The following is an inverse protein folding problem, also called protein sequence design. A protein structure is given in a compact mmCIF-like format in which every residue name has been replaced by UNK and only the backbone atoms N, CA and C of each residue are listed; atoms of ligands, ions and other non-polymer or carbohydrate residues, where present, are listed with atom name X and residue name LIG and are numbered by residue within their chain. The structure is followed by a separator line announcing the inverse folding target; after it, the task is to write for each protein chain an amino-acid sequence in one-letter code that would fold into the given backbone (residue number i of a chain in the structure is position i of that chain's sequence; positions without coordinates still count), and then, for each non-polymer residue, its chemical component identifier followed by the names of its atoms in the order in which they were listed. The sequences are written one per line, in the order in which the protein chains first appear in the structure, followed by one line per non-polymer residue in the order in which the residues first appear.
data_IF_809202260915
#
_entry.id   IF_809202260915
#
_cell.length_a   1.000
_cell.length_b   1.000
_cell.length_c   1.000
_cell.angle_alpha   90.00
_cell.angle_beta   90.00
_cell.angle_gamma   90.00
#
_symmetry.space_group_name_H-M   'P 1'
#
loop_
_entity.id
_entity.type
_entity.pdbx_description
1 polymer ?
#
# COMPACT_ATOMS: atom_id res chain seq x y z
N UNK A 1 4.30 -27.58 -19.09
CA UNK A 1 4.10 -26.41 -19.27
C UNK A 1 3.54 -26.08 -20.41
N UNK A 2 2.26 -25.27 -20.00
CA UNK A 2 1.48 -24.96 -21.00
C UNK A 2 1.52 -24.05 -21.56
N UNK A 3 1.47 -23.67 -22.89
CA UNK A 3 1.70 -22.24 -23.65
C UNK A 3 0.14 -22.22 -24.18
N UNK A 4 0.34 -20.89 -24.22
CA UNK A 4 -1.47 -19.93 -24.24
C UNK A 4 -0.94 -19.15 -25.36
N UNK A 5 -1.75 -19.04 -26.64
CA UNK A 5 -1.99 -17.78 -27.20
C UNK A 5 -2.00 -16.65 -26.36
N UNK A 6 -1.94 -15.32 -27.20
CA UNK A 6 -2.66 -14.15 -26.61
C UNK A 6 -4.15 -14.03 -26.61
N UNK A 7 -4.52 -14.64 -27.15
CA UNK A 7 -5.89 -14.42 -26.83
C UNK A 7 -6.96 -15.44 -25.32
N UNK A 8 -6.17 -16.44 -25.67
CA UNK A 8 -6.15 -17.35 -24.51
C UNK A 8 -6.02 -16.91 -23.17
N UNK A 9 -4.74 -15.90 -23.31
CA UNK A 9 -4.24 -15.32 -22.01
C UNK A 9 -5.10 -14.06 -21.74
N UNK A 10 -5.64 -13.24 -22.57
CA UNK A 10 -6.72 -12.15 -22.67
C UNK A 10 -7.74 -12.47 -21.61
N UNK A 11 -8.18 -13.92 -22.31
CA UNK A 11 -9.66 -14.63 -21.44
C UNK A 11 -9.41 -14.73 -20.46
N UNK A 12 -7.86 -15.80 -19.97
CA UNK A 12 -7.91 -16.14 -18.16
C UNK A 12 -7.67 -14.58 -17.28
N UNK A 13 -7.00 -13.68 -17.79
CA UNK A 13 -6.78 -13.03 -17.27
C UNK A 13 -7.64 -11.65 -17.10
N UNK A 14 -8.73 -11.70 -17.93
CA UNK A 14 -9.56 -10.70 -18.12
C UNK A 14 -9.01 -9.46 -18.45
N UNK A 15 -8.33 -9.44 -19.38
CA UNK A 15 -7.53 -8.25 -20.42
C UNK A 15 -7.53 -7.93 -21.95
N UNK A 16 -7.60 -6.74 -22.36
CA UNK A 16 -7.66 -6.77 -23.65
C UNK A 16 -6.13 -7.02 -24.28
N UNK A 17 -6.35 -7.96 -25.48
CA UNK A 17 -5.38 -8.07 -26.37
C UNK A 17 -4.27 -7.14 -26.50
N UNK A 18 -5.34 -5.55 -27.10
CA UNK A 18 -4.49 -5.12 -26.78
C UNK A 18 -3.55 -4.10 -26.36
N UNK A 19 -3.79 -4.02 -25.03
CA UNK A 19 -3.32 -3.83 -23.67
C UNK A 19 -2.37 -4.73 -23.89
N UNK A 20 -2.54 -6.20 -23.85
CA UNK A 20 -0.95 -6.86 -23.61
C UNK A 20 0.24 -6.65 -24.35
N UNK A 21 -0.66 -6.57 -25.60
CA UNK A 21 0.43 -5.89 -26.99
C UNK A 21 1.28 -4.29 -26.23
N UNK A 22 0.35 -3.67 -25.88
CA UNK A 22 1.15 -2.62 -25.44
C UNK A 22 1.91 -2.63 -24.15
N UNK A 23 1.82 -3.54 -23.24
CA UNK A 23 2.40 -3.72 -22.23
C UNK A 23 4.01 -4.22 -22.80
N UNK A 24 3.96 -5.13 -23.75
CA UNK A 24 4.99 -5.59 -24.25
C UNK A 24 5.67 -4.56 -24.95
N UNK A 25 5.34 -4.00 -25.85
CA UNK A 25 5.49 -3.66 -26.96
C UNK A 25 6.27 -2.36 -26.38
N UNK A 26 5.57 -1.47 -25.49
CA UNK A 26 6.11 0.10 -24.91
C UNK A 26 6.83 0.43 -23.78
N UNK A 27 6.20 -0.55 -22.42
CA UNK A 27 6.69 -1.20 -21.17
C UNK A 27 7.89 -2.02 -21.15
N UNK A 28 7.98 -2.94 -22.01
CA UNK A 28 8.49 -4.13 -21.64
C UNK A 28 8.63 -5.06 -20.72
N UNK A 29 7.11 -5.18 -20.20
CA UNK A 29 6.59 -5.71 -18.90
C UNK A 29 6.58 -7.19 -18.74
N UNK A 30 6.31 -7.71 -20.41
CA UNK A 30 6.19 -9.42 -20.75
C UNK A 30 7.15 -9.33 -21.74
N UNK A 31 7.84 -10.91 -21.68
CA UNK A 31 8.52 -11.06 -22.44
C UNK A 31 7.96 -12.83 -23.37
N UNK A 32 7.08 -12.75 -23.85
CA UNK A 32 6.44 -14.08 -24.40
C UNK A 32 7.45 -15.02 -25.34
N UNK A 33 7.14 -16.04 -25.72
CA UNK A 33 8.19 -16.91 -26.57
C UNK A 33 7.80 -16.95 -27.74
N UNK A 34 8.21 -16.64 -28.69
CA UNK A 34 7.80 -16.66 -30.37
C UNK A 34 7.94 -18.45 -31.00
N UNK A 35 7.12 -18.60 -31.52
CA UNK A 35 6.64 -19.81 -32.82
C UNK A 35 7.66 -19.54 -33.59
N UNK A 36 7.87 -20.59 -34.55
CA UNK A 36 8.90 -20.18 -36.15
C UNK A 36 7.82 -19.38 -36.89
N UNK A 37 6.67 -19.54 -36.59
CA UNK A 37 5.57 -18.64 -37.60
C UNK A 37 5.84 -16.93 -36.59
N UNK A 38 6.43 -17.19 -35.38
CA UNK A 38 6.13 -15.30 -34.94
C UNK A 38 5.21 -15.58 -33.79
N UNK A 39 4.44 -16.20 -34.02
CA UNK A 39 2.71 -15.86 -32.82
C UNK A 39 3.59 -16.08 -31.56
N UNK A 40 3.32 -15.22 -30.77
CA UNK A 40 3.51 -14.99 -29.32
C UNK A 40 2.63 -16.36 -28.65
N UNK A 41 3.59 -16.70 -28.16
CA UNK A 41 2.93 -17.89 -26.68
C UNK A 41 3.64 -17.59 -25.73
N UNK A 42 2.62 -17.47 -24.13
CA UNK A 42 2.86 -17.39 -22.89
C UNK A 42 2.49 -18.63 -22.06
N UNK A 43 3.64 -18.50 -21.05
CA UNK A 43 3.63 -19.87 -20.01
C UNK A 43 2.56 -19.46 -18.94
N UNK A 44 2.15 -20.17 -17.69
CA UNK A 44 1.77 -19.99 -16.51
C UNK A 44 2.67 -19.17 -16.02
N UNK A 45 3.78 -19.17 -15.57
CA UNK A 45 4.58 -17.41 -15.16
C UNK A 45 4.14 -16.36 -15.88
N UNK A 46 3.71 -16.16 -17.45
CA UNK A 46 3.69 -14.91 -17.93
C UNK A 46 2.19 -14.77 -17.27
N UNK A 47 1.26 -15.66 -17.05
CA UNK A 47 -0.27 -15.35 -16.88
C UNK A 47 0.13 -14.66 -15.15
N UNK A 48 0.64 -15.41 -14.46
CA UNK A 48 0.65 -14.75 -12.73
C UNK A 48 1.03 -13.38 -13.01
N UNK A 49 2.47 -13.46 -14.05
CA UNK A 49 2.97 -11.44 -13.81
C UNK A 49 1.91 -10.53 -14.58
N UNK A 50 1.33 -10.97 -15.63
CA UNK A 50 0.21 -10.65 -16.10
C UNK A 50 -1.29 -10.08 -15.08
N UNK A 51 -1.80 -11.16 -13.93
CA UNK A 51 -2.38 -10.79 -12.94
C UNK A 51 -1.66 -9.69 -12.32
N UNK A 52 -0.36 -9.84 -11.52
CA UNK A 52 0.64 -8.76 -11.00
C UNK A 52 0.37 -7.20 -11.61
N UNK A 53 0.56 -7.72 -13.29
CA UNK A 53 0.56 -5.93 -13.75
C UNK A 53 -1.26 -5.80 -13.58
N UNK A 54 -1.95 -6.27 -13.73
CA UNK A 54 -3.38 -5.81 -13.27
C UNK A 54 -3.37 -5.58 -12.04
N UNK A 55 -3.21 -6.30 -11.11
CA UNK A 55 -3.21 -5.85 -9.81
C UNK A 55 -2.96 -4.86 -9.76
N UNK A 56 -1.46 -4.05 -9.96
CA UNK A 56 -0.86 -2.83 -9.51
C UNK A 56 -1.89 -1.50 -10.24
N UNK A 57 -2.06 -2.24 -11.62
CA UNK A 57 -2.85 -0.87 -12.50
C UNK A 57 -3.97 -0.50 -11.48
N UNK A 58 -5.00 -1.60 -11.61
CA UNK A 58 -6.16 -1.50 -10.82
C UNK A 58 -6.07 -0.66 -9.18
N UNK A 59 -4.89 -0.58 -8.50
CA UNK A 59 -4.81 -0.14 -7.30
C UNK A 59 -3.83 1.52 -7.43
N UNK A 60 -4.45 1.87 -8.89
CA UNK A 60 -4.08 3.26 -9.60
C UNK A 60 -2.16 3.27 -9.74
N UNK A 61 -1.37 2.30 -10.09
CA UNK A 61 -0.23 2.34 -10.56
C UNK A 61 -0.16 2.55 -12.04
N UNK A 62 0.93 3.79 -12.81
CA UNK A 62 0.69 4.00 -14.02
C UNK A 62 1.48 3.10 -14.31
N UNK A 63 0.99 2.59 -15.94
CA UNK A 63 1.80 1.51 -16.24
C UNK A 63 3.36 1.37 -16.63
N UNK A 64 4.11 2.58 -16.53
CA UNK A 64 5.37 3.03 -16.86
C UNK A 64 5.65 2.50 -15.36
N UNK A 65 5.70 2.63 -14.52
CA UNK A 65 6.13 2.46 -13.68
C UNK A 65 6.17 0.79 -13.11
N UNK A 66 5.00 0.17 -13.12
CA UNK A 66 4.94 -1.09 -12.63
C UNK A 66 6.09 -2.22 -13.32
N UNK A 67 6.90 -1.81 -14.23
CA UNK A 67 8.22 -2.41 -14.08
C UNK A 67 9.29 -2.79 -12.92
N UNK A 68 9.13 -1.36 -12.73
CA UNK A 68 9.76 -1.40 -11.11
C UNK A 68 9.51 -1.99 -9.96
N UNK A 69 7.87 -2.38 -10.16
CA UNK A 69 7.76 -2.95 -8.81
C UNK A 69 7.67 -4.36 -9.23
N UNK A 70 7.40 -4.85 -10.22
CA UNK A 70 7.31 -6.32 -10.73
C UNK A 70 8.74 -6.82 -10.51
N UNK A 71 9.81 -6.09 -10.26
CA UNK A 71 11.10 -6.48 -10.31
C UNK A 71 11.48 -6.71 -8.80
N UNK A 72 10.44 -5.71 -8.19
CA UNK A 72 11.06 -6.08 -6.81
C UNK A 72 10.25 -6.99 -5.77
N UNK A 73 9.60 -7.52 -6.57
CA UNK A 73 8.96 -8.96 -5.83
C UNK A 73 9.45 -10.28 -6.70
N UNK A 74 10.24 -10.32 -7.64
CA UNK A 74 11.43 -11.17 -7.89
C UNK A 74 12.81 -11.03 -6.72
N UNK A 75 12.76 -11.85 -5.96
CA UNK A 75 13.46 -12.91 -5.32
C UNK A 75 15.21 -12.02 -5.39
N UNK A 76 15.61 -10.62 -5.87
CA UNK A 76 17.08 -10.06 -6.47
C UNK A 76 17.20 -8.82 -6.65
N UNK A 77 16.58 -7.89 -5.94
CA UNK A 77 16.81 -6.45 -5.66
C UNK A 77 16.88 -6.15 -4.10
N UNK A 78 17.60 -6.12 -3.51
CA UNK A 78 18.06 -5.41 -1.91
C UNK A 78 18.13 -4.04 -1.89
N UNK A 79 18.36 -3.44 -3.07
CA UNK A 79 18.97 -1.94 -2.72
C UNK A 79 18.17 -0.78 -3.31
N UNK A 80 17.27 -0.68 -3.72
CA UNK A 80 16.62 0.07 -3.89
C UNK A 80 15.35 1.38 -3.56
N UNK A 81 14.97 0.33 -2.10
CA UNK A 81 14.26 1.01 -1.33
C UNK A 81 15.13 1.04 -0.27
N UNK A 82 15.78 0.77 0.15
CA UNK A 82 17.41 0.97 1.13
C UNK A 82 17.95 2.40 0.96
N UNK A 83 18.04 2.40 -0.42
CA UNK A 83 18.88 3.91 -1.33
C UNK A 83 17.55 4.86 -0.72
N UNK A 84 16.47 4.90 -1.47
CA UNK A 84 15.29 5.77 -1.05
C UNK A 84 14.94 6.11 0.56
N UNK A 85 15.38 4.88 1.49
CA UNK A 85 15.45 5.04 2.56
C UNK A 85 16.39 6.02 3.64
N UNK A 86 17.91 5.99 3.05
CA UNK A 86 18.84 6.39 2.77
C UNK A 86 18.46 8.37 2.81
N UNK A 87 18.24 8.59 1.34
CA UNK A 87 17.70 9.77 0.85
C UNK A 87 17.28 10.45 1.97
N UNK A 88 15.75 9.86 2.31
CA UNK A 88 14.87 10.48 3.30
C UNK A 88 15.43 10.48 4.37
N UNK A 89 16.47 9.66 5.12
CA UNK A 89 16.91 10.11 6.36
C UNK A 89 18.07 11.21 6.22
N UNK A 90 18.76 11.32 4.70
CA UNK A 90 19.51 12.60 4.58
C UNK A 90 18.74 14.16 4.27
N UNK A 91 17.78 13.91 3.72
CA UNK A 91 16.74 15.05 4.05
C UNK A 91 16.35 15.41 5.82
N UNK A 92 15.99 14.36 6.38
CA UNK A 92 15.43 14.64 7.87
C UNK A 92 16.47 15.25 8.62
N UNK A 93 18.13 14.49 8.12
CA UNK A 93 18.89 15.22 8.94
C UNK A 93 19.80 16.07 8.43
N UNK A 94 19.51 16.74 7.85
CA UNK A 94 19.95 18.19 6.88
C UNK A 94 18.90 19.50 7.43
N UNK A 95 17.93 18.91 7.87
CA UNK A 95 16.46 19.88 8.23
C UNK A 95 15.92 20.53 7.64
N UNK A 96 15.80 20.02 5.92
CA UNK A 96 15.39 20.81 4.69
C UNK A 96 13.66 20.12 4.71
N UNK A 97 13.43 20.43 5.80
CA UNK A 97 11.50 20.27 5.75
C UNK A 97 11.15 20.46 4.49
N UNK A 98 11.25 21.65 3.53
CA UNK A 98 10.25 21.78 2.97
C UNK A 98 10.25 20.76 1.20
N UNK A 99 12.11 21.13 1.44
CA UNK A 99 12.34 19.58 0.18
C UNK A 99 11.63 18.02 0.69
N UNK A 100 11.69 17.94 1.93
CA UNK A 100 11.20 16.71 1.91
C UNK A 100 9.85 16.84 1.73
N UNK A 101 9.26 17.63 2.10
CA UNK A 101 7.32 17.39 2.02
C UNK A 101 7.24 17.39 0.42
N UNK A 102 8.33 18.16 -0.56
CA UNK A 102 8.44 17.82 -1.74
C UNK A 102 8.64 16.60 -2.22
N UNK A 103 9.74 16.16 -1.82
CA UNK A 103 9.80 14.74 -2.43
C UNK A 103 9.32 13.49 -1.57
N UNK A 104 8.20 13.53 -0.87
CA UNK A 104 6.84 12.45 -0.16
C UNK A 104 6.11 12.99 -1.05
N UNK A 105 5.55 14.10 -1.25
CA UNK A 105 4.77 14.46 -2.22
C UNK A 105 4.66 13.57 -3.54
N UNK A 106 5.92 13.67 -4.16
CA UNK A 106 6.43 13.37 -5.32
C UNK A 106 6.50 11.61 -5.43
N UNK A 107 6.77 11.04 -4.65
CA UNK A 107 6.72 10.03 -4.16
C UNK A 107 5.55 9.15 -3.90
N UNK A 108 4.69 9.90 -3.67
CA UNK A 108 2.93 9.65 -3.28
C UNK A 108 2.17 9.23 -3.98
N UNK A 109 2.81 10.51 -5.39
CA UNK A 109 2.39 10.54 -6.71
C UNK A 109 3.11 9.42 -7.57
N UNK A 110 4.09 8.58 -7.42
CA UNK A 110 4.60 8.06 -8.28
C UNK A 110 4.23 6.79 -7.58
N UNK A 111 3.98 6.12 -6.67
CA UNK A 111 4.15 5.06 -6.22
C UNK A 111 2.43 4.55 -5.24
N UNK A 112 1.99 3.33 -5.01
CA UNK A 112 0.49 3.71 -4.22
C UNK A 112 1.20 3.45 -2.55
N UNK A 113 0.16 4.00 -2.12
CA UNK A 113 0.27 4.24 -0.59
C UNK A 113 0.68 2.84 0.26
N UNK A 114 0.00 1.53 -0.62
CA UNK A 114 0.57 0.25 0.18
C UNK A 114 2.17 0.14 -0.12
N UNK A 115 2.83 0.08 -1.41
CA UNK A 115 4.25 0.17 -1.97
C UNK A 115 5.07 0.84 -0.81
N UNK A 116 4.48 2.28 -0.48
CA UNK A 116 5.32 3.03 0.18
C UNK A 116 5.20 3.06 1.95
N UNK A 117 4.08 2.31 2.00
CA UNK A 117 4.15 1.88 3.63
C UNK A 117 4.83 1.12 3.74
N UNK A 118 5.15 0.18 3.35
CA UNK A 118 5.45 -1.28 3.16
C UNK A 118 6.92 -1.37 3.26
N UNK A 119 7.26 -0.50 2.42
CA UNK A 119 8.76 -0.54 1.42
C UNK A 119 9.58 0.89 2.28
N UNK A 120 9.00 1.77 2.13
CA UNK A 120 9.95 3.15 3.04
C UNK A 120 9.27 3.63 4.02
N UNK A 121 8.24 3.69 4.27
CA UNK A 121 8.30 4.42 5.82
C UNK A 121 7.78 3.72 7.63
N UNK A 122 7.35 2.26 7.29
CA UNK A 122 7.29 1.46 8.15
C UNK A 122 8.41 0.63 8.54
N UNK A 123 9.63 0.60 7.39
CA UNK A 123 11.25 0.41 7.76
C UNK A 123 11.78 1.30 8.35
N UNK A 124 11.75 2.71 7.47
CA UNK A 124 12.49 3.75 8.20
C UNK A 124 12.12 4.37 9.50
N UNK A 125 10.94 4.31 9.73
CA UNK A 125 10.40 4.50 11.00
C UNK A 125 10.93 3.85 12.33
N UNK A 126 10.57 2.23 11.91
CA UNK A 126 11.38 1.37 13.12
C UNK A 126 12.76 1.47 13.05
N UNK A 127 13.25 1.71 12.44
CA UNK A 127 14.60 2.17 12.28
C UNK A 127 15.26 3.37 13.16
N UNK A 128 14.42 4.44 13.56
CA UNK A 128 14.26 5.32 13.78
C UNK A 128 13.54 5.78 15.53
N UNK A 129 13.05 4.34 15.48
CA UNK A 129 12.21 4.01 16.90
C UNK A 129 13.09 3.49 17.40
N UNK A 130 13.76 4.19 18.36
CA UNK A 130 15.24 3.78 19.62
C UNK A 130 14.95 4.96 20.59
N UNK A 131 15.67 4.66 21.60
CA UNK A 131 16.13 6.08 23.39
C UNK A 131 16.58 6.63 22.88
N UNK A 132 17.24 6.97 21.89
CA UNK A 132 18.19 8.04 21.47
C UNK A 132 17.61 9.65 21.36
N UNK A 133 17.01 10.48 22.17
CA UNK A 133 16.49 11.55 21.90
C UNK A 133 17.02 12.27 20.33
N UNK A 134 17.39 12.26 19.38
CA UNK A 134 17.94 13.02 18.28
C UNK A 134 17.23 11.61 17.31
N UNK A 135 17.27 10.57 17.52
CA UNK A 135 16.27 9.51 16.62
C UNK A 135 14.98 9.63 16.33
N UNK A 136 14.41 10.48 17.92
CA UNK A 136 12.94 10.01 18.55
C UNK A 136 12.29 11.49 17.76
N UNK A 137 13.37 12.72 17.61
CA UNK A 137 13.05 13.87 17.53
C UNK A 137 13.15 13.84 15.66
N UNK A 138 13.66 12.77 15.14
CA UNK A 138 14.04 12.76 13.19
C UNK A 138 12.56 11.85 13.42
N UNK A 139 12.01 10.85 13.92
CA UNK A 139 10.93 10.39 14.03
C UNK A 139 9.77 11.35 13.99
N UNK A 140 9.77 12.02 15.41
CA UNK A 140 8.21 13.09 15.54
C UNK A 140 8.34 13.67 13.75
N UNK A 141 9.93 13.99 13.09
CA UNK A 141 9.62 15.44 12.14
C UNK A 141 8.67 14.16 10.99
N UNK A 142 9.61 13.21 10.93
CA UNK A 142 8.91 12.68 9.94
C UNK A 142 7.49 12.30 9.91
N UNK A 143 6.80 11.84 10.95
CA UNK A 143 5.31 11.87 11.49
C UNK A 143 4.42 12.75 11.26
N UNK A 144 4.98 14.21 11.79
CA UNK A 144 4.40 14.84 11.35
C UNK A 144 4.47 15.34 10.18
N UNK A 145 5.46 15.35 9.07
CA UNK A 145 5.21 15.61 7.63
C UNK A 145 4.25 14.40 7.10
N UNK A 146 4.43 13.22 7.48
CA UNK A 146 3.31 11.96 6.74
C UNK A 146 2.17 12.24 7.46
N UNK A 147 1.98 12.57 8.53
CA UNK A 147 -0.18 12.77 8.85
C UNK A 147 -0.55 13.88 8.17
N UNK A 148 0.70 15.33 8.00
CA UNK A 148 0.18 16.10 6.83
C UNK A 148 -0.29 16.01 5.55
N UNK A 149 0.86 15.34 4.90
CA UNK A 149 0.76 14.66 3.37
C UNK A 149 -0.53 14.19 3.25
N UNK A 150 -0.94 12.94 4.09
CA UNK A 150 -1.71 12.04 4.40
C UNK A 150 -3.17 13.01 4.29
N UNK A 151 -3.54 13.83 5.58
CA UNK A 151 -4.37 14.09 5.50
C UNK A 151 -5.19 14.61 4.58
N UNK A 152 -4.17 15.52 3.17
CA UNK A 152 -4.84 15.98 2.10
C UNK A 152 -4.70 14.52 1.40
N UNK A 153 -4.75 13.68 1.35
CA UNK A 153 -4.87 12.27 0.57
C UNK A 153 -5.69 12.12 0.82
N UNK A 154 -6.19 11.96 2.33
CA UNK A 154 -7.91 11.98 2.70
C UNK A 154 -9.11 12.86 2.50
N UNK A 155 -8.28 13.96 2.30
CA UNK A 155 -9.77 15.05 1.96
C UNK A 155 -9.66 15.11 1.09
N UNK A 156 -8.60 14.57 -0.25
CA UNK A 156 -8.98 14.71 -1.09
C UNK A 156 -9.89 13.46 -1.97
N UNK A 157 -9.77 11.79 -0.71
CA UNK A 157 -10.45 11.20 -1.33
C UNK A 157 -12.11 11.02 -0.89
N UNK A 158 -12.37 12.58 -0.04
CA UNK A 158 -13.50 12.22 0.39
C UNK A 158 -14.28 12.36 -0.43
N UNK A 159 -14.25 13.99 -1.78
CA UNK A 159 -14.29 14.19 -2.72
C UNK A 159 -15.26 13.30 -3.82
N UNK A 160 -14.74 12.20 -3.72
CA UNK A 160 -15.24 10.92 -4.60
C UNK A 160 -16.31 10.25 -3.74
N UNK A 161 -17.11 9.20 -4.90
CA UNK A 161 -18.00 8.73 -4.15
C UNK A 161 -16.94 7.07 -3.66
N UNK A 162 -17.94 6.84 -2.34
CA UNK A 162 -16.81 5.79 -1.57
C UNK A 162 -17.59 5.44 -0.18
N UNK A 163 -17.39 4.24 0.43
CA UNK A 163 -17.96 4.02 1.78
C UNK A 163 -17.10 4.81 2.95
N UNK A 164 -17.91 5.15 3.57
CA UNK A 164 -17.59 5.81 4.94
C UNK A 164 -16.84 4.62 6.12
N UNK A 165 -15.93 4.64 6.58
CA UNK A 165 -14.99 4.24 7.30
C UNK A 165 -14.20 5.22 8.32
N UNK A 166 -14.29 4.38 9.69
CA UNK A 166 -13.48 4.78 10.77
C UNK A 166 -12.05 4.05 10.81
N UNK A 167 -11.24 4.48 11.01
CA UNK A 167 -9.70 3.74 11.34
C UNK A 167 -10.05 3.71 12.70
N UNK A 168 -9.74 2.52 13.75
CA UNK A 168 -8.81 2.55 14.91
C UNK A 168 -7.93 1.69 15.22
N UNK A 169 -7.04 2.48 16.18
CA UNK A 169 -6.04 1.88 16.85
C UNK A 169 -6.68 0.99 18.05
N UNK A 170 -6.40 -0.49 18.04
CA UNK A 170 -6.63 -0.99 19.30
C UNK A 170 -5.55 -1.67 20.24
N UNK A 171 -5.48 -1.21 21.10
CA UNK A 171 -4.07 -1.58 21.99
C UNK A 171 -2.84 -1.16 21.29
N UNK A 172 -2.55 -0.07 20.74
CA UNK A 172 -1.45 0.20 20.08
C UNK A 172 -0.75 1.50 20.65
N UNK A 173 0.75 1.92 19.96
CA UNK A 173 1.50 2.38 20.49
C UNK A 173 1.49 4.13 19.83
N UNK A 174 1.38 3.15 18.32
CA UNK A 174 2.12 3.99 17.06
C UNK A 174 0.30 4.50 16.09
N UNK A 175 0.61 5.91 16.54
CA UNK A 175 -0.64 6.33 16.47
C UNK A 175 -0.50 7.05 14.78
N UNK A 176 0.49 7.21 14.55
CA UNK A 176 1.08 7.23 12.63
C UNK A 176 0.86 6.59 12.60
N UNK A 177 1.07 4.65 12.29
CA UNK A 177 0.58 4.00 11.72
C UNK A 177 -1.26 4.21 11.37
N UNK A 178 -2.13 4.55 12.36
CA UNK A 178 -3.53 4.68 11.64
C UNK A 178 -3.03 5.59 10.52
N UNK A 179 -2.85 6.31 10.17
CA UNK A 179 -3.00 7.26 9.42
C UNK A 179 -2.11 6.62 7.61
N UNK A 180 -1.07 5.88 8.21
CA UNK A 180 -0.42 5.00 7.06
C UNK A 180 -1.59 3.81 6.49
N UNK A 181 -2.09 3.61 7.35
CA UNK A 181 -3.36 2.39 6.81
C UNK A 181 -4.47 3.15 6.37
N UNK A 182 -4.88 3.94 7.00
CA UNK A 182 -5.89 4.96 6.72
C UNK A 182 -5.39 5.40 4.99
N UNK A 183 -4.47 5.91 4.99
CA UNK A 183 -4.13 6.26 3.40
C UNK A 183 -4.65 5.10 2.46
N UNK A 184 -3.95 3.86 3.03
CA UNK A 184 -4.18 2.84 2.26
C UNK A 184 -5.57 2.31 2.11
N UNK A 185 -6.58 2.54 3.04
CA UNK A 185 -7.66 1.95 3.13
C UNK A 185 -8.47 2.86 2.00
N UNK A 186 -7.72 4.46 2.00
CA UNK A 186 -8.39 5.61 0.76
C UNK A 186 -8.00 5.28 -0.53
N UNK A 187 -7.08 4.40 -0.95
CA UNK A 187 -6.79 4.20 -2.12
C UNK A 187 -7.74 2.81 -2.50
N UNK A 188 -8.19 2.41 -1.83
CA UNK A 188 -9.39 0.81 -1.72
C UNK A 188 -10.74 1.79 -2.00
N UNK A 189 -11.09 2.65 -2.36
CA UNK A 189 -12.30 3.33 -2.15
C UNK A 189 -13.02 3.72 -0.73
N UNK A 190 -12.42 3.53 0.34
CA UNK A 190 -12.89 4.16 1.55
C UNK A 190 -12.53 5.65 1.39
N UNK A 191 -13.68 6.32 2.18
CA UNK A 191 -13.85 7.89 2.33
C UNK A 191 -13.69 7.43 4.40
N UNK A 192 -12.22 7.82 4.45
CA UNK A 192 -11.38 7.49 6.15
C UNK A 192 -11.87 8.67 6.56
N UNK A 193 -11.79 8.65 7.83
CA UNK A 193 -11.57 9.20 9.11
C UNK A 193 -10.75 8.37 10.45
N UNK A 194 -10.07 9.09 10.85
CA UNK A 194 -8.58 8.61 11.31
C UNK A 194 -9.06 8.92 12.84
N UNK A 195 -9.39 8.42 13.92
CA UNK A 195 -8.93 8.19 15.32
C UNK A 195 -7.27 8.62 15.76
N UNK A 196 -7.83 9.76 16.18
CA UNK A 196 -6.45 10.52 16.90
C UNK A 196 -5.42 9.65 18.38
N UNK A 197 -5.89 8.74 18.99
CA UNK A 197 -5.77 7.66 19.54
C UNK A 197 -5.98 6.61 19.65
N UNK A 198 -5.61 5.95 20.43
CA UNK A 198 -5.31 4.11 20.59
C UNK A 198 -6.61 4.16 21.35
N UNK A 199 -7.62 3.06 21.54
CA UNK A 199 -8.33 2.75 22.53
C UNK A 199 -7.79 1.54 23.39
N UNK A 200 -7.68 1.55 24.58
CA UNK A 200 -7.27 0.39 24.98
C UNK A 200 -8.27 -0.23 25.64
N UNK A 201 -9.76 0.19 25.80
CA UNK A 201 -10.76 -1.09 25.93
C UNK A 201 -11.30 -0.51 24.67
N UNK A 202 -11.61 -1.44 23.25
CA UNK A 202 -12.51 -1.16 22.17
C UNK A 202 -13.87 -1.63 22.59
N UNK A 203 -14.69 -1.07 22.04
CA UNK A 203 -15.80 -1.17 22.39
C UNK A 203 -17.07 -0.77 21.11
N UNK A 204 -17.52 -1.60 20.24
CA UNK A 204 -18.03 -1.38 19.03
C UNK A 204 -18.98 -0.07 19.06
N UNK A 205 -19.66 -0.54 20.43
CA UNK A 205 -21.29 -0.32 20.55
C UNK A 205 -21.38 1.16 20.34
N UNK A 206 -20.19 1.63 20.89
CA UNK A 206 -20.26 3.42 20.80
C UNK A 206 -20.08 4.28 19.53
N UNK A 207 -19.73 3.64 18.68
CA UNK A 207 -19.85 3.56 16.92
C UNK A 207 -20.79 3.10 16.35
N UNK A 208 -21.92 2.73 16.59
CA UNK A 208 -22.99 2.28 16.05
C UNK A 208 -23.72 3.08 14.80
N UNK A 209 -23.67 2.29 14.19
CA UNK A 209 -23.82 2.63 12.43
C UNK A 209 -22.54 3.27 11.24
N UNK A 210 -21.46 2.91 11.76
CA UNK A 210 -20.26 3.09 11.38
C UNK A 210 -19.42 2.19 10.70
N UNK A 211 -18.65 2.04 9.42
CA UNK A 211 -18.00 1.14 9.56
C UNK A 211 -16.47 1.25 10.07
N UNK A 212 -15.88 0.31 10.94
CA UNK A 212 -14.95 0.24 11.62
C UNK A 212 -13.70 -0.25 11.09
N UNK A 213 -12.58 0.10 10.21
CA UNK A 213 -10.83 -0.34 10.36
C UNK A 213 -10.28 -0.42 11.14
N UNK A 214 -10.23 -1.85 11.97
CA UNK A 214 -9.47 -1.84 13.26
C UNK A 214 -7.49 -2.41 12.77
N UNK A 215 -6.82 -1.64 13.39
CA UNK A 215 -5.57 -1.90 13.62
C UNK A 215 -5.33 -2.36 14.62
N UNK A 216 -4.88 -3.55 15.16
CA UNK A 216 -4.63 -4.26 16.46
C UNK A 216 -2.97 -4.44 16.53
N UNK A 217 -1.93 -3.54 15.62
CA UNK A 217 -0.41 -3.75 15.81
C UNK A 217 -0.10 -5.08 14.57
N UNK A 218 1.07 -4.83 14.76
CA UNK A 218 1.68 -5.94 13.20
C UNK A 218 1.44 -7.66 13.84
N UNK A 219 1.34 -7.67 15.24
CA UNK A 219 1.02 -8.74 15.62
C UNK A 219 -0.36 -8.79 16.21
N UNK A 220 -1.20 -9.67 15.55
CA UNK A 220 -2.46 -9.37 16.35
C UNK A 220 -2.55 -10.48 17.20
N UNK A 221 -3.21 -10.94 18.47
CA UNK A 221 -3.26 -12.01 19.40
C UNK A 221 -4.47 -12.84 18.77
N UNK A 222 -4.47 -14.02 19.34
CA UNK A 222 -5.36 -14.81 18.73
C UNK A 222 -6.62 -14.55 19.54
N UNK A 223 -6.74 -13.86 21.01
CA UNK A 223 -7.98 -13.13 21.32
C UNK A 223 -8.52 -12.34 20.66
N UNK A 224 -7.86 -11.50 19.83
CA UNK A 224 -8.31 -10.24 19.27
C UNK A 224 -8.87 -10.54 17.88
N UNK A 225 -8.49 -11.53 17.28
CA UNK A 225 -8.67 -11.97 16.24
C UNK A 225 -10.42 -12.43 16.52
N UNK A 226 -10.23 -13.24 17.85
CA UNK A 226 -11.10 -14.53 18.02
C UNK A 226 -12.46 -13.34 18.13
N UNK A 227 -12.18 -11.99 18.97
CA UNK A 227 -12.99 -10.96 19.30
C UNK A 227 -13.71 -10.58 18.01
N UNK A 228 -12.71 -10.22 17.53
CA UNK A 228 -13.09 -9.11 16.10
C UNK A 228 -14.24 -9.98 14.95
N UNK A 229 -13.74 -11.23 15.02
CA UNK A 229 -15.00 -12.13 14.28
C UNK A 229 -16.21 -12.47 15.27
N UNK A 230 -16.12 -12.33 16.78
CA UNK A 230 -17.59 -12.65 17.36
C UNK A 230 -17.84 -11.16 17.23
N UNK A 231 -17.83 -9.92 17.05
CA UNK A 231 -18.45 -9.04 16.68
C UNK A 231 -19.02 -8.77 15.76
N UNK A 232 -17.84 -9.40 14.48
CA UNK A 232 -18.59 -9.26 12.68
C UNK A 232 -19.80 -10.36 13.09
N UNK A 233 -19.68 -11.23 13.92
CA UNK A 233 -20.89 -12.51 13.62
C UNK A 233 -21.98 -11.63 14.45
N UNK A 234 -22.15 -10.68 15.14
CA UNK A 234 -22.97 -9.94 16.07
C UNK A 234 -23.85 -9.13 14.92
N UNK A 235 -23.40 -9.30 13.76
CA UNK A 235 -23.50 -8.06 12.66
C UNK A 235 -23.18 -6.88 12.85
N UNK A 236 -21.87 -6.19 13.50
CA UNK A 236 -20.85 -5.46 12.96
C UNK A 236 -20.25 -5.04 11.96
N UNK A 237 -20.38 -3.82 11.64
CA UNK A 237 -19.56 -3.95 9.75
C UNK A 237 -18.11 -3.45 10.34
N UNK A 238 -17.05 -4.30 11.21
CA UNK A 238 -16.01 -4.08 11.65
C UNK A 238 -14.90 -5.02 10.54
N UNK A 239 -13.62 -4.20 10.16
CA UNK A 239 -12.70 -5.22 9.28
C UNK A 239 -10.89 -4.61 9.75
N UNK A 240 -10.52 -5.86 10.10
CA UNK A 240 -9.26 -5.80 10.30
C UNK A 240 -8.33 -5.05 9.59
N UNK A 241 -7.63 -4.13 9.66
CA UNK A 241 -6.45 -3.45 8.74
C UNK A 241 -4.74 -4.41 8.82
N UNK A 242 -4.35 -4.55 7.75
CA UNK A 242 -3.02 -4.61 7.54
C UNK A 242 -2.94 -6.23 7.97
N UNK A 243 -3.85 -6.66 7.53
CA UNK A 243 -4.10 -8.46 6.84
C UNK A 243 -3.75 -8.81 5.66
#
# INVERSE_FOLDING_TARGET
MALYTIGEVALLCDINPVTLRAWQRRYGLLKPQRTDGGHRLFNDADIDRIREIKRWIDNGVQVSKVKVLLSSDSSEQPNGWREQQEILLHYLQSSNLHSLRLWVKERGQDYPAQTLTTNLFVPLRRRLQCQQPALQALLGILDGILINYIAICLASARKKQGKDALVIGWNIHDTTRLWLEGWVASQQGWRIDVLAHSLSQFRPELFDGKTLLVWCGENQTLAQQQQLLAWRAQGRDIHPLGV
#
